data_IF_399986287528
#
_entry.id   IF_399986287528
#
_cell.length_a   1.000
_cell.length_b   1.000
_cell.length_c   1.000
_cell.angle_alpha   90.00
_cell.angle_beta   90.00
_cell.angle_gamma   90.00
#
_symmetry.space_group_name_H-M   'P 1'
#
loop_
_entity.id
_entity.type
_entity.pdbx_description
1 polymer ?
#
# COMPACT_ATOMS: atom_id res chain seq x y z
N UNK A 1 -1.64 10.66 -38.19
CA UNK A 1 -1.48 10.18 -36.95
C UNK A 1 -0.96 8.83 -36.91
N UNK A 2 0.11 8.35 -37.19
CA UNK A 2 0.41 6.78 -36.70
C UNK A 2 0.35 6.55 -35.69
N UNK A 3 -1.00 5.56 -35.44
CA UNK A 3 -1.41 4.59 -34.54
C UNK A 3 -0.31 4.15 -33.79
N UNK A 4 0.56 4.55 -32.87
CA UNK A 4 1.21 3.95 -32.07
C UNK A 4 1.31 2.41 -32.45
N UNK A 5 1.91 1.45 -32.85
CA UNK A 5 2.02 0.17 -32.51
C UNK A 5 1.21 -0.56 -31.09
N UNK A 6 0.22 -1.03 -30.83
CA UNK A 6 -0.02 -1.11 -30.19
C UNK A 6 0.63 -2.13 -28.72
N UNK A 7 1.45 -2.87 -29.78
CA UNK A 7 2.13 -3.96 -29.22
C UNK A 7 3.03 -3.67 -28.56
N UNK A 8 3.97 -2.38 -29.34
CA UNK A 8 5.23 -1.65 -28.81
C UNK A 8 4.75 -1.00 -26.96
N UNK A 9 3.67 -0.86 -27.16
CA UNK A 9 2.70 0.25 -25.75
C UNK A 9 2.81 -1.05 -24.33
N UNK A 10 2.29 -2.52 -25.12
CA UNK A 10 2.34 -3.72 -23.81
C UNK A 10 3.36 -3.66 -23.63
N UNK A 11 4.65 -4.30 -24.36
CA UNK A 11 5.69 -4.59 -24.00
C UNK A 11 6.55 -3.41 -22.87
N UNK A 12 6.38 -1.73 -23.07
CA UNK A 12 7.15 -0.89 -22.63
C UNK A 12 5.70 -0.78 -20.84
N UNK A 13 5.20 -0.77 -21.05
CA UNK A 13 3.80 -1.14 -19.89
C UNK A 13 3.80 -2.17 -18.80
N UNK A 14 4.18 -3.42 -19.33
CA UNK A 14 3.70 -4.60 -18.53
C UNK A 14 5.41 -4.49 -17.28
N UNK A 15 6.21 -3.75 -17.40
CA UNK A 15 7.27 -3.81 -16.71
C UNK A 15 7.26 -3.19 -15.49
N UNK A 16 6.60 -1.55 -16.15
CA UNK A 16 5.98 -1.15 -15.05
C UNK A 16 4.97 -1.36 -14.69
N UNK A 17 3.85 -2.21 -14.76
CA UNK A 17 2.61 -2.82 -14.19
C UNK A 17 2.83 -3.50 -13.07
N UNK A 18 3.67 -4.55 -13.35
CA UNK A 18 4.80 -5.54 -12.37
C UNK A 18 5.08 -4.90 -11.40
N UNK A 19 6.17 -3.93 -11.63
CA UNK A 19 6.65 -2.75 -10.51
C UNK A 19 5.28 -2.49 -9.47
N UNK A 20 4.67 -1.47 -10.05
CA UNK A 20 3.48 -1.48 -9.79
C UNK A 20 2.71 -1.75 -8.53
N UNK A 21 2.50 -3.08 -9.60
CA UNK A 21 1.35 -4.66 -8.52
C UNK A 21 1.92 -4.61 -7.25
N UNK A 22 3.68 -4.92 -7.74
CA UNK A 22 4.32 -5.49 -6.24
C UNK A 22 4.40 -4.29 -5.13
N UNK A 23 4.53 -3.24 -5.79
CA UNK A 23 4.83 -2.03 -4.44
C UNK A 23 3.63 -2.32 -3.98
N UNK A 24 2.50 -2.10 -4.67
CA UNK A 24 0.55 -1.87 -3.75
C UNK A 24 0.53 -3.17 -3.33
N UNK A 25 1.35 -4.30 -3.62
CA UNK A 25 0.87 -5.52 -2.48
C UNK A 25 1.96 -5.60 -1.22
N UNK A 26 2.90 -5.02 -1.41
CA UNK A 26 3.67 -4.84 -0.23
C UNK A 26 3.15 -3.87 1.01
N UNK A 27 2.72 -2.59 -0.06
CA UNK A 27 1.95 -1.55 0.81
C UNK A 27 0.63 -2.04 1.33
N UNK A 28 -0.16 -2.49 0.82
CA UNK A 28 -1.44 -3.18 0.99
C UNK A 28 -0.97 -4.29 2.34
N UNK A 29 -0.37 -4.98 2.68
CA UNK A 29 -0.05 -5.49 3.40
C UNK A 29 0.12 -4.68 5.12
N UNK A 30 0.77 -3.48 4.93
CA UNK A 30 0.94 -3.28 6.40
C UNK A 30 -0.43 -2.07 6.36
N UNK A 31 -0.34 -3.30 8.04
CA UNK A 31 -1.29 -2.69 9.02
C UNK A 31 -0.97 -1.49 10.10
N UNK A 32 0.10 -1.28 10.21
CA UNK A 32 0.69 -0.25 11.01
C UNK A 32 0.41 1.55 10.60
N UNK A 33 0.28 1.40 9.26
CA UNK A 33 0.05 2.69 8.66
C UNK A 33 -1.54 3.10 8.62
N UNK A 34 -1.85 4.21 8.61
CA UNK A 34 -3.36 4.53 8.22
C UNK A 34 -3.60 4.86 7.27
N UNK A 35 -4.48 4.09 6.14
CA UNK A 35 -5.06 4.22 4.74
C UNK A 35 -4.61 5.38 4.20
N UNK A 36 -4.89 5.93 4.47
CA UNK A 36 -4.73 7.55 3.66
C UNK A 36 -2.91 7.83 3.51
N UNK A 37 -2.16 7.37 4.48
CA UNK A 37 -0.69 7.90 4.61
C UNK A 37 -0.24 6.71 3.37
N UNK A 38 -0.99 5.38 3.46
CA UNK A 38 -0.19 4.56 2.86
C UNK A 38 -0.54 4.85 1.20
N UNK A 39 -1.62 5.34 0.85
CA UNK A 39 -1.91 5.26 -0.34
C UNK A 39 -1.09 6.56 -0.28
N UNK A 40 -1.01 7.84 -0.37
CA UNK A 40 -0.61 8.66 -0.59
C UNK A 40 1.12 8.36 -0.64
N UNK A 41 2.13 7.66 0.14
CA UNK A 41 3.14 7.39 0.34
C UNK A 41 2.78 6.44 -0.79
N UNK A 42 2.14 5.48 -1.37
CA UNK A 42 2.20 4.29 -2.15
C UNK A 42 2.43 5.28 -3.61
N UNK A 43 1.17 5.67 -3.71
CA UNK A 43 1.37 6.79 -5.27
C UNK A 43 2.47 8.13 -5.00
N UNK A 44 3.13 8.13 -4.12
CA UNK A 44 4.33 8.69 -4.13
C UNK A 44 5.49 8.24 -5.28
N UNK A 45 5.85 7.01 -4.32
CA UNK A 45 6.58 5.79 -4.31
C UNK A 45 6.13 5.11 -6.21
N UNK A 46 5.36 5.11 -6.33
CA UNK A 46 4.98 4.85 -7.55
C UNK A 46 5.08 5.56 -8.79
N UNK A 47 5.03 7.01 -8.51
CA UNK A 47 5.73 8.20 -9.68
C UNK A 47 6.97 8.24 -9.50
N UNK A 48 7.70 8.33 -8.89
CA UNK A 48 8.96 8.42 -8.22
C UNK A 48 9.26 7.10 -9.36
N UNK A 49 8.73 5.65 -8.90
CA UNK A 49 9.29 4.93 -9.61
C UNK A 49 9.03 4.61 -11.34
N UNK A 50 8.13 4.87 -11.45
CA UNK A 50 7.96 5.16 -13.06
C UNK A 50 9.01 6.24 -13.74
N UNK A 51 9.14 6.77 -13.12
CA UNK A 51 10.10 8.48 -13.56
C UNK A 51 11.41 7.61 -13.49
N UNK A 52 11.78 6.73 -12.59
CA UNK A 52 13.07 6.22 -12.63
C UNK A 52 13.06 4.72 -13.67
N UNK A 53 11.76 4.53 -14.31
CA UNK A 53 11.76 3.15 -15.00
C UNK A 53 11.99 3.71 -16.04
N UNK A 54 11.19 4.92 -16.38
CA UNK A 54 11.20 5.23 -17.74
C UNK A 54 12.43 5.96 -18.41
N UNK A 55 13.08 6.70 -17.20
CA UNK A 55 14.92 6.93 -17.49
C UNK A 55 15.67 5.66 -17.71
N UNK A 56 15.25 4.66 -17.20
CA UNK A 56 16.22 3.52 -17.33
C UNK A 56 15.53 3.38 -19.16
N UNK A 57 14.49 2.95 -18.93
CA UNK A 57 14.39 2.97 -20.51
C UNK A 57 14.63 3.78 -21.53
N UNK A 58 14.77 5.01 -21.05
CA UNK A 58 15.36 5.88 -21.99
C UNK A 58 16.64 5.88 -22.29
N UNK A 59 17.57 5.50 -21.59
CA UNK A 59 19.17 5.27 -21.69
C UNK A 59 19.25 3.96 -22.74
N UNK A 60 18.61 2.87 -22.65
CA UNK A 60 18.64 1.90 -23.19
C UNK A 60 17.65 1.62 -24.59
N UNK A 61 16.77 1.85 -25.10
CA UNK A 61 16.07 1.83 -25.82
C UNK A 61 15.75 3.43 -27.05
N UNK A 62 16.75 4.28 -26.06
CA UNK A 62 17.00 5.47 -27.22
C UNK A 62 15.66 5.92 -28.09
N UNK A 63 15.51 7.05 -27.72
CA UNK A 63 14.45 7.75 -27.76
C UNK A 63 12.92 7.60 -27.17
N UNK A 64 12.76 7.43 -25.75
CA UNK A 64 11.41 6.98 -25.11
C UNK A 64 10.67 8.86 -25.61
N UNK A 65 9.67 8.45 -26.32
CA UNK A 65 8.59 9.92 -26.17
C UNK A 65 7.49 10.00 -24.89
N UNK A 66 7.67 11.63 -24.88
CA UNK A 66 6.74 12.32 -23.72
C UNK A 66 5.68 11.56 -23.37
N UNK A 67 5.03 10.84 -24.59
CA UNK A 67 3.84 10.15 -24.49
C UNK A 67 3.83 8.78 -23.37
N UNK A 68 4.99 7.87 -24.48
CA UNK A 68 4.97 6.78 -23.55
C UNK A 68 5.51 6.99 -22.78
N UNK A 69 6.57 7.75 -22.32
CA UNK A 69 7.32 7.87 -20.48
C UNK A 69 5.77 8.31 -19.41
N UNK A 70 4.55 8.62 -20.00
CA UNK A 70 3.53 8.76 -19.58
C UNK A 70 2.95 7.82 -19.44
N UNK A 71 3.17 6.73 -20.36
CA UNK A 71 2.05 5.39 -20.17
C UNK A 71 3.02 4.66 -18.75
N UNK A 72 4.10 4.57 -19.22
CA UNK A 72 5.08 3.67 -18.24
C UNK A 72 4.41 4.35 -16.53
N UNK A 73 4.55 5.58 -16.71
CA UNK A 73 3.97 6.32 -15.19
C UNK A 73 2.39 5.40 -14.91
N UNK A 74 1.67 5.83 -15.57
CA UNK A 74 0.30 5.60 -15.43
C UNK A 74 0.22 3.65 -15.59
N UNK A 75 1.19 3.36 -15.71
CA UNK A 75 0.85 1.97 -16.28
C UNK A 75 1.49 1.52 -14.54
N UNK A 76 2.73 2.13 -13.94
CA UNK A 76 3.22 1.84 -12.55
C UNK A 76 1.54 2.09 -11.38
N UNK A 77 0.97 3.22 -11.89
CA UNK A 77 0.12 3.76 -10.84
C UNK A 77 -1.19 2.47 -10.67
N UNK A 78 -1.51 2.04 -12.15
CA UNK A 78 -2.77 1.39 -12.64
C UNK A 78 -2.19 -0.16 -12.06
N UNK A 79 -1.23 -0.68 -11.86
CA UNK A 79 -0.44 -1.50 -10.80
C UNK A 79 -0.39 -1.71 -9.55
N UNK A 80 -0.25 -0.47 -9.49
CA UNK A 80 -0.02 -0.15 -7.38
C UNK A 80 -1.92 -0.26 -6.98
N UNK A 81 -2.38 0.36 -7.72
CA UNK A 81 -3.89 0.75 -7.79
C UNK A 81 -4.70 -1.01 -7.45
N UNK A 82 -4.18 -1.83 -7.82
CA UNK A 82 -4.29 -3.67 -7.89
C UNK A 82 -3.89 -4.20 -6.89
N UNK A 83 -2.29 -3.74 -6.63
CA UNK A 83 -1.89 -4.76 -5.89
C UNK A 83 -2.56 -4.41 -4.40
N UNK A 84 -2.48 -2.80 -4.43
CA UNK A 84 -3.37 -2.48 -3.17
C UNK A 84 -4.53 -3.28 -2.97
N UNK A 85 -5.40 -3.09 -4.07
CA UNK A 85 -6.90 -3.99 -3.77
C UNK A 85 -6.79 -5.42 -4.05
N UNK A 86 -5.94 -5.81 -4.36
CA UNK A 86 -5.56 -7.65 -3.53
C UNK A 86 -5.42 -7.40 -2.68
N UNK A 87 -4.12 -6.57 -1.74
CA UNK A 87 -4.07 -7.21 -0.66
C UNK A 87 -4.35 -6.66 0.95
N UNK A 88 -5.04 -5.43 0.46
CA UNK A 88 -5.95 -4.52 1.85
C UNK A 88 -5.78 -4.93 2.97
N UNK A 89 -4.83 -4.90 3.91
CA UNK A 89 -5.20 -5.30 4.96
C UNK A 89 -5.81 -3.95 5.72
N UNK A 90 -6.42 -4.26 6.67
CA UNK A 90 -7.17 -2.94 7.47
C UNK A 90 -6.32 -2.59 8.62
N UNK A 91 -6.10 -1.25 8.53
CA UNK A 91 -6.14 -0.51 10.19
C UNK A 91 -5.93 -1.54 11.28
N UNK A 92 -4.96 -2.10 11.74
CA UNK A 92 -5.41 -2.71 13.61
C UNK A 92 -5.54 -1.37 14.54
N UNK A 93 -6.28 -1.31 14.66
CA UNK A 93 -6.27 0.05 16.15
C UNK A 93 -5.82 -0.92 17.29
N UNK A 94 -4.57 -0.72 17.50
CA UNK A 94 -4.05 -1.18 18.64
C UNK A 94 -4.94 -1.55 20.01
N UNK A 95 -5.93 -2.40 20.10
CA UNK A 95 -6.64 -2.17 21.47
C UNK A 95 -5.62 -1.89 22.27
N UNK A 96 -6.32 -1.12 23.37
CA UNK A 96 -5.19 -0.49 24.37
C UNK A 96 -5.56 -1.64 25.56
N UNK A 97 -4.66 -2.53 25.58
CA UNK A 97 -4.49 -3.29 26.32
C UNK A 97 -4.66 -2.75 27.25
N UNK A 98 -6.16 -3.08 28.36
CA UNK A 98 -6.70 -2.22 29.53
C UNK A 98 -5.53 -3.32 30.69
N UNK A 99 -4.35 -2.50 30.84
CA UNK A 99 -3.55 -3.05 32.14
C UNK A 99 -4.38 -2.86 33.31
N UNK A 100 -5.00 -4.05 34.07
CA UNK A 100 -5.35 -4.73 35.11
C UNK A 100 -4.23 -4.21 36.51
N UNK A 101 -4.64 -3.36 36.85
CA UNK A 101 -3.23 -2.99 38.05
C UNK A 101 -3.76 -3.45 39.21
N UNK A 102 -3.30 -4.58 39.80
CA UNK A 102 -3.81 -5.43 40.55
C UNK A 102 -2.90 -4.65 41.95
N UNK A 103 -4.29 -4.01 43.12
CA UNK A 103 -4.01 -3.25 44.60
C UNK A 103 -3.72 -4.56 45.43
N UNK A 104 -3.10 -5.11 46.56
CA UNK A 104 -3.81 -5.52 47.58
C UNK A 104 -4.72 -5.58 48.11
N UNK A 105 -5.09 -3.85 48.10
CA UNK A 105 -6.31 -3.33 49.27
C UNK A 105 -7.14 -3.08 47.97
N UNK A 106 -7.56 -3.83 47.03
CA UNK A 106 -8.88 -4.11 46.18
C UNK A 106 -9.55 -5.07 46.75
N UNK A 107 -10.89 -4.87 46.63
CA UNK A 107 -12.03 -5.91 47.12
C UNK A 107 -12.01 -6.40 45.83
N UNK A 108 -12.34 -7.74 45.86
CA UNK A 108 -11.98 -9.29 44.73
C UNK A 108 -13.43 -9.00 44.33
N UNK A 109 -14.55 -7.87 44.44
CA UNK A 109 -15.72 -7.59 43.73
C UNK A 109 -14.95 -6.44 42.66
N UNK A 110 -14.32 -5.36 43.08
CA UNK A 110 -13.67 -4.68 42.18
C UNK A 110 -12.61 -5.14 40.82
N UNK A 111 -11.78 -5.80 41.55
CA UNK A 111 -10.78 -6.76 40.60
C UNK A 111 -11.96 -7.11 39.32
N UNK A 112 -13.10 -8.25 39.53
CA UNK A 112 -13.76 -9.17 38.91
C UNK A 112 -14.35 -7.87 37.59
N UNK A 113 -14.68 -6.86 38.61
CA UNK A 113 -15.60 -5.73 37.48
C UNK A 113 -14.19 -5.39 36.36
N UNK A 114 -13.30 -5.06 36.95
CA UNK A 114 -12.19 -4.28 35.87
C UNK A 114 -11.54 -5.61 35.38
N UNK A 115 -11.76 -6.63 35.57
CA UNK A 115 -11.37 -8.41 34.39
C UNK A 115 -12.50 -8.22 33.51
N UNK A 116 -13.65 -7.78 33.48
CA UNK A 116 -14.97 -8.03 32.73
C UNK A 116 -14.76 -6.48 31.95
N UNK A 117 -15.19 -5.78 32.16
CA UNK A 117 -14.48 -4.40 31.69
C UNK A 117 -13.40 -4.53 30.75
N UNK A 118 -11.95 -5.36 31.20
CA UNK A 118 -10.64 -5.34 30.35
C UNK A 118 -11.17 -6.27 29.49
N UNK A 119 -11.51 -7.36 29.44
CA UNK A 119 -11.64 -8.63 28.81
C UNK A 119 -12.95 -8.24 27.54
N UNK A 120 -13.34 -6.94 27.52
CA UNK A 120 -14.48 -6.71 26.58
C UNK A 120 -15.62 -7.62 26.56
N UNK A 121 -16.49 -7.80 27.53
CA UNK A 121 -17.82 -8.59 27.23
C UNK A 121 -18.35 -8.97 25.66
N UNK A 122 -17.72 -9.63 25.08
CA UNK A 122 -18.22 -11.01 24.32
C UNK A 122 -19.32 -11.20 24.73
N UNK A 123 -20.59 -10.83 24.76
CA UNK A 123 -21.96 -11.44 24.66
C UNK A 123 -22.35 -12.25 23.39
#
# INVERSE_FOLDING_TARGET
>A
MQTAPSLNLAFLGIPGFILGLFIGYILGDIDTLNSVYRILLGSFIATVGGIILSLLFSVYLTMLDSLEMLFIVLSVLGGFGLGIILNWSPYAQSSQKSHIIYEPDDDDEEFDRQIEEALGNKG
#
